data_IF_760167818425
#
_entry.id   IF_760167818425
#
_cell.length_a   1.000
_cell.length_b   1.000
_cell.length_c   1.000
_cell.angle_alpha   90.00
_cell.angle_beta   90.00
_cell.angle_gamma   90.00
#
_symmetry.space_group_name_H-M   'P 1'
#
loop_
_entity.id
_entity.type
_entity.pdbx_description
1 polymer ?
#
# COMPACT_ATOMS: atom_id res chain seq x y z
N UNK A 1 -32.36 3.12 14.78
CA UNK A 1 -31.55 2.80 13.89
C UNK A 1 -30.64 1.58 13.26
N UNK A 2 -30.94 0.46 12.96
CA UNK A 2 -30.07 -0.69 12.05
C UNK A 2 -30.04 -0.48 10.17
N UNK A 3 -29.47 -1.14 9.74
CA UNK A 3 -29.08 -1.19 8.49
C UNK A 3 -28.48 -2.86 8.44
N UNK A 4 -28.75 -3.33 6.67
CA UNK A 4 -28.20 -4.26 6.51
C UNK A 4 -27.49 -3.79 5.24
N UNK A 5 -25.83 -3.72 5.28
CA UNK A 5 -24.90 -3.55 4.33
C UNK A 5 -24.38 -5.02 3.45
N UNK A 6 -24.40 -4.19 2.63
CA UNK A 6 -23.43 -5.37 1.33
C UNK A 6 -21.79 -5.16 0.98
N UNK A 7 -21.30 -6.26 1.73
CA UNK A 7 -19.61 -6.06 1.45
C UNK A 7 -18.39 -7.17 1.54
N UNK A 8 -17.88 -7.30 0.52
CA UNK A 8 -17.26 -8.26 0.23
C UNK A 8 -17.78 -9.64 -0.44
N UNK A 9 -18.98 -9.62 -1.08
CA UNK A 9 -20.33 -10.52 -1.57
C UNK A 9 -20.74 -10.65 0.10
N UNK A 10 -20.87 -10.22 0.90
CA UNK A 10 -21.46 -10.69 2.28
C UNK A 10 -22.44 -9.54 2.52
N UNK A 11 -23.57 -10.59 3.29
CA UNK A 11 -24.48 -9.34 3.81
C UNK A 11 -24.32 -8.93 5.41
N UNK A 12 -24.03 -8.39 5.76
CA UNK A 12 -24.05 -7.50 7.33
C UNK A 12 -24.92 -6.90 7.95
N UNK A 13 -25.82 -7.21 9.09
CA UNK A 13 -26.50 -6.20 9.88
C UNK A 13 -25.65 -5.67 10.55
N UNK A 14 -25.74 -4.11 10.92
CA UNK A 14 -25.27 -3.33 11.41
C UNK A 14 -25.95 -2.29 12.22
N UNK A 15 -25.34 -1.92 13.46
CA UNK A 15 -26.32 -0.52 14.51
C UNK A 15 -25.08 0.34 14.27
N UNK A 16 -25.32 1.58 14.60
CA UNK A 16 -24.32 2.51 15.51
C UNK A 16 -23.59 1.60 16.43
N UNK A 17 -22.16 2.40 16.36
CA UNK A 17 -20.88 2.03 16.97
C UNK A 17 -20.93 0.78 17.18
N UNK A 18 -20.95 -0.24 16.46
CA UNK A 18 -20.67 -1.38 16.22
C UNK A 18 -19.68 -1.75 15.39
N UNK A 19 -18.87 -2.73 15.98
CA UNK A 19 -17.58 -3.30 15.71
C UNK A 19 -17.44 -4.22 14.65
N UNK A 20 -17.21 -4.71 13.34
CA UNK A 20 -17.43 -5.50 12.40
C UNK A 20 -15.90 -6.27 11.86
N UNK A 21 -15.46 -6.66 11.87
CA UNK A 21 -14.72 -7.88 10.64
C UNK A 21 -15.33 -7.70 9.45
N UNK A 22 -14.88 -7.28 8.31
CA UNK A 22 -15.18 -7.60 6.64
C UNK A 22 -13.81 -8.12 6.03
N UNK A 23 -13.94 -8.13 4.60
CA UNK A 23 -13.11 -8.31 3.74
C UNK A 23 -11.91 -7.36 3.46
N UNK A 24 -11.07 -7.88 2.92
CA UNK A 24 -10.18 -6.33 2.83
C UNK A 24 -11.08 -5.18 2.01
N UNK A 25 -10.55 -4.13 2.14
CA UNK A 25 -11.14 -2.74 2.09
C UNK A 25 -9.80 -2.01 1.30
N UNK A 26 -9.75 -1.11 0.30
CA UNK A 26 -8.86 -0.22 -0.24
C UNK A 26 -9.07 0.96 0.51
N UNK A 27 -8.93 1.24 2.04
CA UNK A 27 -9.05 2.36 2.76
C UNK A 27 -7.82 1.97 3.83
N UNK A 28 -7.33 3.20 4.17
CA UNK A 28 -5.91 2.97 5.69
C UNK A 28 -7.12 3.24 6.48
N UNK A 29 -5.68 2.43 7.64
CA UNK A 29 -6.49 2.54 9.21
C UNK A 29 -6.34 4.38 9.79
N UNK A 30 -7.36 4.40 10.64
CA UNK A 30 -8.00 6.25 10.59
C UNK A 30 -8.81 6.72 9.45
N UNK A 31 -8.66 5.93 8.43
CA UNK A 31 -9.80 6.27 7.19
C UNK A 31 -11.36 6.57 7.79
N UNK A 32 -12.44 7.41 6.80
CA UNK A 32 -13.65 6.78 6.71
C UNK A 32 -13.46 6.36 5.45
N UNK A 33 -14.76 5.50 5.39
CA UNK A 33 -15.45 4.65 4.46
C UNK A 33 -16.69 4.87 4.59
N UNK A 34 -17.63 5.11 2.83
CA UNK A 34 -18.70 5.21 3.15
C UNK A 34 -19.50 3.91 2.20
N UNK A 35 -20.31 2.93 3.10
CA UNK A 35 -20.88 1.94 1.73
C UNK A 35 -22.66 2.79 1.63
N UNK A 36 -22.43 2.51 -0.22
CA UNK A 36 -23.42 3.09 -0.90
C UNK A 36 -24.41 1.57 -0.98
N UNK A 37 -23.67 0.45 -0.61
CA UNK A 37 -24.51 -0.91 -0.82
C UNK A 37 -25.55 -0.80 0.44
N UNK A 38 -26.49 -0.29 1.02
CA UNK A 38 -27.39 -0.61 2.04
C UNK A 38 -28.91 -1.19 1.01
N UNK A 39 -29.33 -2.50 1.44
CA UNK A 39 -30.22 -3.33 1.28
C UNK A 39 -31.39 -3.14 2.32
N UNK A 40 -31.49 -3.03 3.25
CA UNK A 40 -32.41 -2.61 4.21
C UNK A 40 -32.09 -2.17 5.30
N UNK A 41 -32.92 -1.24 5.83
CA UNK A 41 -32.70 -0.39 6.88
C UNK A 41 -33.97 -0.20 7.87
N UNK A 42 -33.52 -0.31 9.19
CA UNK A 42 -35.07 -0.49 9.97
C UNK A 42 -34.95 0.53 11.33
N UNK A 43 -36.05 1.59 11.26
CA UNK A 43 -35.93 2.12 12.85
C UNK A 43 -37.48 1.99 13.66
N UNK A 44 -37.15 1.12 14.45
CA UNK A 44 -38.25 0.58 15.79
C UNK A 44 -38.92 -0.10 14.17
N UNK A 45 -39.55 0.13 14.11
CA UNK A 45 -41.54 -0.64 13.22
C UNK A 45 -41.48 -0.40 12.03
N UNK A 46 -40.96 0.79 11.47
CA UNK A 46 -40.75 1.11 10.45
C UNK A 46 -38.93 0.61 9.37
N UNK A 47 -39.62 -0.52 8.44
CA UNK A 47 -38.60 -1.04 8.17
C UNK A 47 -38.96 -0.61 6.55
N UNK A 48 -37.79 -0.15 5.78
CA UNK A 48 -37.39 0.35 4.28
C UNK A 48 -36.89 -1.09 3.71
N UNK A 49 -37.20 -1.73 2.92
CA UNK A 49 -36.92 -2.78 1.72
C UNK A 49 -36.15 -2.04 1.10
N UNK A 50 -34.69 -2.59 0.18
CA UNK A 50 -34.36 -1.69 -1.39
C UNK A 50 -34.81 -2.71 -2.60
N UNK A 51 -34.70 -2.26 -3.58
CA UNK A 51 -34.75 -2.76 -4.85
C UNK A 51 -34.00 -2.66 -5.96
N UNK A 52 -32.63 -2.73 -5.85
CA UNK A 52 -32.44 -4.18 -4.88
C UNK A 52 -31.37 -3.20 -3.72
N UNK A 53 -31.27 -1.79 -3.51
CA UNK A 53 -30.69 -1.07 -2.34
C UNK A 53 -31.91 -0.17 -2.55
N UNK A 54 -31.39 0.63 -1.14
CA UNK A 54 -32.41 1.53 -1.01
C UNK A 54 -31.69 2.66 -1.53
N UNK A 55 -31.94 3.59 -2.41
CA UNK A 55 -32.06 4.63 -2.93
C UNK A 55 -31.57 5.81 -1.83
N UNK A 56 -30.57 6.12 -1.84
CA UNK A 56 -29.92 7.44 -1.55
C UNK A 56 -29.42 7.37 -0.02
N UNK A 57 -29.37 5.86 0.62
CA UNK A 57 -28.79 5.44 1.76
C UNK A 57 -27.49 5.26 1.90
N UNK A 58 -26.58 5.71 2.56
CA UNK A 58 -25.54 5.56 3.32
C UNK A 58 -24.77 5.01 4.41
N UNK A 59 -24.01 4.09 4.25
CA UNK A 59 -23.36 3.90 6.34
C UNK A 59 -22.28 4.27 6.15
N UNK A 60 -22.07 5.15 6.60
CA UNK A 60 -20.65 5.66 7.01
C UNK A 60 -19.86 4.59 8.66
N UNK A 61 -18.34 4.36 8.28
CA UNK A 61 -17.82 3.90 8.91
C UNK A 61 -16.22 4.09 8.89
N UNK A 62 -15.32 3.98 10.15
CA UNK A 62 -14.14 4.05 10.28
C UNK A 62 -13.52 2.93 10.50
N UNK A 63 -12.43 2.85 9.06
CA UNK A 63 -11.64 1.75 9.37
C UNK A 63 -10.43 1.48 10.67
N UNK A 64 -10.85 1.10 11.32
CA UNK A 64 -9.73 0.65 13.22
C UNK A 64 -8.78 0.17 12.71
N UNK A 65 -8.76 -1.15 12.26
CA UNK A 65 -7.56 -1.54 11.45
C UNK A 65 -7.42 -2.58 10.20
N UNK A 66 -6.46 -2.53 9.34
CA UNK A 66 -6.16 -3.86 8.48
C UNK A 66 -5.00 -4.97 8.84
N UNK A 67 -5.66 -5.89 9.94
CA UNK A 67 -4.91 -6.95 9.85
C UNK A 67 -5.29 -8.27 9.16
N UNK A 68 -4.12 -9.33 9.34
CA UNK A 68 -4.22 -10.77 9.16
C UNK A 68 -5.04 -11.56 10.23
N UNK A 69 -5.91 -12.45 9.35
CA UNK A 69 -6.91 -12.63 10.27
C UNK A 69 -6.07 -14.31 11.11
N UNK A 70 -7.11 -15.37 11.64
CA UNK A 70 -6.29 -16.45 12.66
C UNK A 70 -5.86 -17.32 11.17
N UNK A 71 -4.63 -17.87 11.88
CA UNK A 71 -4.20 -18.62 10.87
C UNK A 71 -4.81 -20.68 10.73
N UNK A 72 -5.14 -20.42 9.48
CA UNK A 72 -5.86 -21.48 9.13
C UNK A 72 -4.80 -22.30 8.45
N UNK A 73 -4.71 -23.53 9.14
CA UNK A 73 -3.58 -24.64 8.03
C UNK A 73 -4.13 -25.55 7.20
N UNK A 74 -4.18 -25.18 6.20
CA UNK A 74 -4.50 -26.47 4.96
C UNK A 74 -3.56 -27.54 5.05
N UNK A 75 -3.77 -28.51 5.57
CA UNK A 75 -3.56 -29.99 5.64
C UNK A 75 -4.32 -30.59 4.04
N UNK A 76 -3.30 -31.11 3.20
CA UNK A 76 -3.30 -32.30 2.52
C UNK A 76 -2.42 -33.65 2.93
N UNK A 77 -3.22 -34.59 3.01
CA UNK A 77 -2.84 -35.94 2.76
C UNK A 77 -3.43 -37.49 1.85
N UNK A 78 -2.83 -37.66 1.18
CA UNK A 78 -2.96 -38.77 0.75
C UNK A 78 -3.02 -40.54 1.46
N UNK A 79 -3.71 -41.37 1.80
CA UNK A 79 -3.13 -42.33 2.53
C UNK A 79 -2.43 -43.38 1.95
N UNK A 80 -1.82 -44.44 2.18
CA UNK A 80 -0.64 -44.98 1.63
C UNK A 80 0.33 -44.44 0.29
N UNK A 81 0.06 -43.06 0.34
CA UNK A 81 1.35 -42.38 0.03
C UNK A 81 2.10 -41.18 0.72
N UNK A 82 2.99 -41.39 0.36
CA UNK A 82 4.22 -40.53 0.98
C UNK A 82 3.79 -39.02 0.51
N UNK A 83 2.50 -38.47 -0.06
CA UNK A 83 1.93 -37.19 -0.40
C UNK A 83 1.17 -36.44 1.46
N UNK A 84 1.85 -35.57 1.44
CA UNK A 84 1.70 -34.95 2.80
C UNK A 84 1.64 -33.34 2.28
N UNK A 85 0.89 -32.32 2.51
CA UNK A 85 1.22 -31.06 2.39
C UNK A 85 0.62 -30.12 3.33
N UNK A 86 1.33 -29.15 4.64
CA UNK A 86 1.15 -28.07 5.29
C UNK A 86 1.04 -26.70 4.80
N UNK A 87 -0.04 -26.38 4.35
CA UNK A 87 0.33 -24.97 4.64
C UNK A 87 -0.39 -23.92 4.55
N UNK A 88 -0.04 -22.97 5.62
CA UNK A 88 -1.16 -21.67 6.00
C UNK A 88 -1.55 -20.63 5.62
N UNK A 89 -3.03 -20.62 5.64
CA UNK A 89 -3.58 -19.25 5.06
C UNK A 89 -4.30 -18.59 6.58
N UNK A 90 -3.43 -16.97 6.01
CA UNK A 90 -4.53 -16.04 6.60
C UNK A 90 -5.11 -15.32 5.87
N UNK A 91 -6.15 -15.10 5.86
CA UNK A 91 -7.12 -13.97 5.03
C UNK A 91 -6.40 -12.24 5.49
N UNK A 92 -6.79 -11.66 4.82
CA UNK A 92 -6.84 -9.92 4.73
C UNK A 92 -8.02 -10.17 5.08
N UNK A 93 -7.68 -9.00 6.12
CA UNK A 93 -9.29 -8.47 7.34
C UNK A 93 -9.51 -7.33 7.93
N UNK A 94 -10.57 -6.45 7.36
CA UNK A 94 -10.39 -4.89 7.96
C UNK A 94 -11.12 -4.83 8.53
N UNK A 95 -10.43 -4.19 10.04
CA UNK A 95 -11.65 -4.38 11.46
C UNK A 95 -12.50 -2.89 11.08
N UNK A 96 -13.64 -2.54 11.24
CA UNK A 96 -14.36 -1.56 10.88
C UNK A 96 -15.67 -1.20 12.10
N UNK A 97 -15.32 0.42 12.48
CA UNK A 97 -16.53 0.53 13.03
C UNK A 97 -17.34 1.50 12.43
N UNK A 98 -19.11 1.38 12.75
CA UNK A 98 -19.91 1.66 12.60
C UNK A 98 -19.97 3.19 12.90
N UNK A 99 -19.78 4.29 11.86
CA UNK A 99 -20.03 5.47 12.89
C UNK A 99 -21.54 6.25 12.64
N UNK A 100 -21.96 6.13 11.57
CA UNK A 100 -23.70 6.60 11.17
C UNK A 100 -24.40 6.15 10.67
N UNK A 101 -25.51 5.83 10.29
CA UNK A 101 -26.35 5.63 9.51
C UNK A 101 -27.25 6.83 8.91
N UNK A 102 -27.00 6.85 7.75
CA UNK A 102 -27.74 8.08 6.68
C UNK A 102 -29.25 7.50 6.20
N UNK A 103 -30.10 7.94 6.32
CA UNK A 103 -31.36 7.97 5.55
C UNK A 103 -31.39 8.64 4.30
N UNK A 104 -31.88 8.20 3.45
CA UNK A 104 -32.18 9.26 2.12
C UNK A 104 -32.19 10.29 2.16
N UNK A 105 -30.97 10.97 1.26
CA UNK A 105 -30.48 12.50 1.09
C UNK A 105 -29.64 13.09 1.81
N UNK A 106 -28.95 12.27 3.07
CA UNK A 106 -27.71 12.62 3.33
C UNK A 106 -26.47 12.57 2.39
N UNK A 107 -25.80 13.30 2.37
CA UNK A 107 -24.71 13.10 0.76
C UNK A 107 -23.96 13.65 1.96
N UNK A 108 -23.13 12.68 2.83
CA UNK A 108 -21.95 12.65 3.00
C UNK A 108 -20.99 12.94 1.72
N UNK A 109 -20.30 14.00 1.59
CA UNK A 109 -19.80 14.21 0.01
C UNK A 109 -18.77 13.38 0.04
N UNK A 110 -17.97 12.76 -1.03
CA UNK A 110 -17.21 12.02 -1.39
C UNK A 110 -16.05 13.15 -1.80
N UNK A 111 -14.90 13.19 -0.54
CA UNK A 111 -13.52 13.81 -0.47
C UNK A 111 -12.98 13.46 0.42
N UNK A 112 -11.92 12.98 0.72
CA UNK A 112 -11.04 12.78 -0.65
C UNK A 112 -10.05 11.75 -0.70
N UNK A 113 -9.48 11.37 -1.65
CA UNK A 113 -8.07 10.45 -1.93
C UNK A 113 -7.53 10.79 -0.87
N UNK A 114 -6.99 9.94 0.12
CA UNK A 114 -6.12 10.07 1.15
C UNK A 114 -4.98 9.79 0.27
N UNK A 115 -3.83 10.64 0.24
CA UNK A 115 -2.44 10.05 0.26
C UNK A 115 -2.02 9.55 1.47
N UNK A 116 -1.20 8.62 1.87
CA UNK A 116 -0.80 8.08 3.12
C UNK A 116 0.31 8.59 3.64
N UNK A 117 -0.10 9.65 4.67
CA UNK A 117 0.57 10.08 5.28
C UNK A 117 0.90 9.60 6.76
N UNK A 118 2.60 9.02 5.77
CA UNK A 118 3.44 8.84 6.87
C UNK A 118 3.33 8.74 8.29
N UNK A 119 3.01 7.56 9.32
CA UNK A 119 3.02 7.22 10.40
C UNK A 119 4.01 8.14 11.59
N UNK A 120 4.05 8.32 12.46
CA UNK A 120 4.56 9.08 13.81
C UNK A 120 4.24 9.17 15.27
N UNK A 121 4.29 7.73 15.60
CA UNK A 121 4.34 7.06 17.04
C UNK A 121 5.54 8.00 17.53
N UNK A 122 5.61 8.31 18.85
CA UNK A 122 6.39 9.17 19.87
C UNK A 122 7.58 8.65 20.01
N UNK A 123 8.94 8.64 19.96
CA UNK A 123 9.81 7.88 20.48
C UNK A 123 10.55 8.81 21.75
N UNK A 124 10.76 8.73 22.80
CA UNK A 124 11.24 9.19 23.47
C UNK A 124 12.95 8.65 24.06
N UNK A 125 13.69 9.85 24.57
CA UNK A 125 15.29 9.88 25.33
C UNK A 125 16.18 8.54 24.46
N UNK A 126 16.74 9.08 23.44
CA UNK A 126 18.17 9.68 23.48
C UNK A 126 19.09 9.70 24.47
N UNK A 127 20.45 9.32 24.63
CA UNK A 127 21.40 10.28 23.85
C UNK A 127 22.33 9.27 23.30
N UNK A 128 23.49 9.37 22.47
CA UNK A 128 24.60 10.58 22.43
C UNK A 128 24.91 10.26 21.19
N UNK A 129 25.85 11.14 20.25
CA UNK A 129 26.02 12.58 20.44
C UNK A 129 26.53 13.15 18.96
N UNK A 130 25.92 14.66 19.01
CA UNK A 130 26.73 15.56 18.52
C UNK A 130 27.68 15.60 16.85
N UNK A 131 27.01 16.25 15.60
CA UNK A 131 26.59 17.17 15.64
C UNK A 131 27.21 18.03 13.98
N UNK A 132 25.72 19.06 13.52
CA UNK A 132 25.49 19.43 12.14
C UNK A 132 26.54 20.84 11.97
N UNK A 133 26.71 21.22 10.89
CA UNK A 133 25.45 22.31 10.30
C UNK A 133 25.66 22.02 8.65
N UNK A 134 24.89 21.95 8.08
CA UNK A 134 23.17 22.28 7.90
C UNK A 134 22.94 23.68 6.82
N UNK A 135 22.97 23.28 5.59
CA UNK A 135 22.22 24.51 4.71
C UNK A 135 21.74 23.93 3.42
N UNK A 136 20.30 23.81 2.75
CA UNK A 136 19.71 23.45 1.05
C UNK A 136 19.67 24.72 0.76
N UNK A 137 19.23 24.79 -0.57
CA UNK A 137 17.90 24.60 -1.13
C UNK A 137 18.10 23.56 -2.21
N UNK A 138 16.78 23.08 -3.23
CA UNK A 138 16.80 21.81 -4.19
C UNK A 138 16.39 22.95 -5.46
N UNK A 139 16.76 22.96 -6.57
CA UNK A 139 15.70 22.76 -7.63
C UNK A 139 15.43 21.31 -8.33
N UNK A 140 13.85 21.31 -8.97
CA UNK A 140 13.07 21.71 -10.06
C UNK A 140 14.09 20.66 -10.87
N UNK A 141 13.39 20.66 -12.28
CA UNK A 141 13.91 19.74 -13.52
C UNK A 141 15.11 20.36 -14.38
N UNK A 142 15.92 19.74 -14.03
CA UNK A 142 17.00 20.33 -15.60
C UNK A 142 16.54 19.01 -17.07
N UNK A 143 16.80 19.68 -17.91
CA UNK A 143 16.99 18.78 -19.38
C UNK A 143 18.19 18.29 -19.37
N UNK A 144 18.33 16.76 -18.81
CA UNK A 144 19.95 16.65 -18.87
C UNK A 144 20.07 15.46 -18.39
N UNK A 145 18.91 14.66 -17.79
CA UNK A 145 18.94 13.43 -16.83
C UNK A 145 18.53 12.17 -17.70
N UNK A 146 19.21 11.06 -18.27
CA UNK A 146 18.74 9.37 -18.53
C UNK A 146 17.90 8.70 -17.73
N UNK A 147 17.04 8.05 -18.40
CA UNK A 147 16.40 7.24 -17.59
C UNK A 147 16.99 5.73 -17.52
N UNK A 148 17.72 5.91 -16.28
CA UNK A 148 18.64 4.55 -15.83
C UNK A 148 17.80 3.46 -15.57
N UNK A 149 16.62 3.58 -15.88
CA UNK A 149 15.60 2.42 -15.84
C UNK A 149 15.67 1.25 -16.68
N UNK A 150 16.22 1.90 -17.90
CA UNK A 150 16.72 1.60 -19.50
C UNK A 150 17.73 0.13 -19.74
N UNK A 151 18.55 0.03 -18.46
CA UNK A 151 19.77 -0.51 -18.31
C UNK A 151 19.01 -1.54 -17.68
N UNK A 152 19.67 -3.33 -18.22
CA UNK A 152 19.30 -3.98 -17.53
C UNK A 152 19.56 -4.62 -16.82
N UNK A 153 18.74 -5.12 -15.71
CA UNK A 153 19.14 -5.41 -14.08
C UNK A 153 19.13 -4.26 -13.31
N UNK A 154 18.85 -3.09 -13.32
CA UNK A 154 18.98 -1.73 -12.96
C UNK A 154 17.59 -1.56 -12.89
N UNK A 155 16.35 -1.44 -11.65
CA UNK A 155 15.30 -1.46 -11.34
C UNK A 155 15.17 -0.26 -10.64
N UNK A 156 13.83 0.71 -10.41
CA UNK A 156 13.75 1.86 -9.85
C UNK A 156 14.50 1.92 -8.84
N UNK A 157 14.79 1.64 -7.75
CA UNK A 157 15.69 1.42 -6.71
C UNK A 157 16.76 1.65 -6.60
N UNK A 158 17.49 0.69 -7.48
CA UNK A 158 18.66 1.01 -8.04
C UNK A 158 18.92 2.04 -9.25
N UNK A 159 17.94 2.56 -9.74
CA UNK A 159 18.11 3.79 -10.26
C UNK A 159 18.16 5.15 -9.50
N UNK A 160 17.05 5.01 -8.22
CA UNK A 160 17.48 6.15 -7.39
C UNK A 160 18.62 5.94 -6.58
N UNK A 161 19.12 5.41 -6.59
CA UNK A 161 20.26 5.52 -5.83
C UNK A 161 21.30 5.87 -6.49
N UNK A 162 21.44 5.46 -7.76
CA UNK A 162 22.72 6.09 -9.04
C UNK A 162 22.87 7.21 -8.86
N UNK A 163 21.48 7.96 -8.70
CA UNK A 163 20.81 9.16 -8.67
C UNK A 163 21.56 10.35 -7.59
N UNK A 164 21.01 9.30 -6.37
CA UNK A 164 21.72 10.10 -5.29
C UNK A 164 22.85 9.81 -4.97
N UNK A 165 23.74 8.90 -5.92
CA UNK A 165 25.22 8.37 -5.88
C UNK A 165 25.72 9.60 -6.94
N UNK A 166 25.00 10.41 -7.60
CA UNK A 166 25.81 11.16 -8.38
C UNK A 166 25.39 11.08 -10.61
N UNK A 167 25.19 10.00 -10.25
CA UNK A 167 25.05 9.39 -11.86
C UNK A 167 23.60 9.24 -12.06
N UNK A 168 23.86 10.72 -13.17
CA UNK A 168 22.27 10.66 -13.51
C UNK A 168 22.41 11.13 -15.29
N UNK A 169 23.39 10.56 -16.04
CA UNK A 169 23.74 10.31 -17.37
C UNK A 169 24.05 9.30 -17.72
N UNK A 170 23.80 8.49 -18.69
CA UNK A 170 24.69 7.15 -19.10
C UNK A 170 26.11 7.46 -19.68
N UNK A 171 26.37 8.93 -20.04
CA UNK A 171 28.02 9.43 -19.87
C UNK A 171 29.11 8.75 -18.71
N UNK A 172 28.48 9.07 -17.85
CA UNK A 172 28.83 8.98 -16.02
C UNK A 172 28.91 7.39 -16.16
N UNK A 173 27.89 6.62 -16.67
CA UNK A 173 27.65 5.19 -16.40
C UNK A 173 28.88 4.60 -16.99
N UNK A 174 29.13 4.94 -18.21
CA UNK A 174 30.12 4.22 -19.64
C UNK A 174 31.30 5.20 -18.82
N UNK A 175 31.84 5.94 -18.60
CA UNK A 175 33.17 6.25 -18.35
C UNK A 175 33.64 6.12 -16.38
N UNK A 176 32.32 5.34 -15.49
CA UNK A 176 32.73 4.79 -14.71
C UNK A 176 34.14 3.91 -14.46
N UNK A 177 35.00 4.54 -13.72
CA UNK A 177 36.64 3.18 -13.02
C UNK A 177 35.85 2.33 -12.41
N UNK A 178 36.68 1.05 -12.67
CA UNK A 178 36.94 -0.34 -11.79
C UNK A 178 36.65 0.05 -10.43
N UNK A 179 37.36 1.10 -9.88
CA UNK A 179 37.70 1.15 -8.57
C UNK A 179 35.64 1.97 -7.69
N UNK A 180 35.47 2.71 -8.46
CA UNK A 180 34.16 3.44 -8.53
C UNK A 180 32.59 2.32 -8.79
N UNK A 181 33.00 1.40 -9.62
CA UNK A 181 32.00 0.16 -9.46
C UNK A 181 31.85 -0.53 -8.93
N UNK A 182 33.51 -0.96 -8.35
CA UNK A 182 33.42 -2.08 -6.99
C UNK A 182 32.51 -1.51 -6.30
N UNK A 183 32.29 0.10 -5.55
CA UNK A 183 31.48 0.50 -4.56
C UNK A 183 30.20 0.53 -4.60
N UNK A 184 29.93 0.74 -6.30
CA UNK A 184 28.37 1.06 -6.38
C UNK A 184 27.62 -0.60 -6.51
N UNK A 185 28.92 -2.00 -6.68
CA UNK A 185 28.37 -3.10 -6.60
C UNK A 185 28.21 -3.13 -5.36
N UNK A 186 29.15 -3.34 -4.16
CA UNK A 186 28.96 -3.47 -2.42
C UNK A 186 27.68 -2.85 -2.85
N UNK A 187 26.69 -1.68 -3.02
CA UNK A 187 26.44 -1.12 -2.22
C UNK A 187 24.61 -0.97 -2.99
N UNK A 188 24.77 -1.40 -4.20
CA UNK A 188 23.52 -1.04 -5.20
C UNK A 188 23.19 -2.06 -5.76
N UNK A 189 24.19 -2.42 -6.56
CA UNK A 189 24.13 -4.04 -7.48
C UNK A 189 24.39 -5.13 -6.70
N UNK A 190 25.25 -5.86 -5.94
CA UNK A 190 25.41 -6.95 -5.42
C UNK A 190 25.88 -8.03 -5.91
N UNK A 191 26.70 -8.03 -6.85
CA UNK A 191 26.77 -8.49 -7.91
C UNK A 191 25.66 -8.85 -9.30
N UNK A 192 24.86 -8.39 -9.37
CA UNK A 192 23.31 -8.44 -9.85
C UNK A 192 23.53 -7.90 -11.34
N UNK A 193 25.29 -7.05 -11.69
CA UNK A 193 24.86 -6.25 -13.15
C UNK A 193 26.27 -6.54 -13.13
N UNK A 194 26.69 -7.35 -13.92
CA UNK A 194 28.47 -7.34 -14.43
C UNK A 194 29.04 -5.33 -15.21
N UNK A 195 30.38 -5.00 -14.66
CA UNK A 195 30.73 -4.01 -14.92
C UNK A 195 30.70 -3.02 -16.65
N UNK A 196 30.89 -4.73 -17.12
CA UNK A 196 31.14 -5.03 -18.96
C UNK A 196 29.78 -4.61 -19.65
N UNK A 197 28.61 -5.06 -19.19
CA UNK A 197 27.48 -5.49 -19.18
C UNK A 197 27.25 -3.51 -19.34
N UNK A 198 26.94 -3.07 -18.22
CA UNK A 198 26.84 -1.85 -17.97
C UNK A 198 26.93 -0.85 -18.26
N UNK A 199 28.83 -0.56 -18.81
CA UNK A 199 29.16 -0.06 -19.53
C UNK A 199 28.91 -0.12 -20.97
N UNK A 200 28.36 -1.52 -21.51
CA UNK A 200 28.32 -1.18 -22.90
C UNK A 200 26.69 -0.93 -23.28
N UNK A 201 26.45 -1.53 -22.72
CA UNK A 201 24.84 -0.66 -22.48
C UNK A 201 24.26 0.67 -21.84
N UNK A 202 25.52 1.11 -21.36
CA UNK A 202 25.50 2.39 -21.04
C UNK A 202 25.74 3.25 -22.20
N UNK A 203 27.16 2.63 -23.18
CA UNK A 203 27.39 3.56 -23.84
C UNK A 203 26.50 3.17 -25.34
N UNK A 204 25.84 2.12 -25.76
CA UNK A 204 24.50 1.90 -26.93
C UNK A 204 23.14 3.20 -26.18
N UNK A 205 23.00 3.52 -25.36
CA UNK A 205 22.32 4.82 -24.68
C UNK A 205 22.23 5.67 -25.02
N UNK A 206 23.83 6.17 -25.07
CA UNK A 206 24.07 7.68 -25.49
C UNK A 206 23.80 8.32 -26.58
N UNK A 207 23.52 7.63 -27.61
CA UNK A 207 23.07 7.46 -28.97
C UNK A 207 21.50 8.06 -29.37
#
# INVERSE_FOLDING_TARGET
>A
MFAVIKTGGKQYKVAQDDVLVVEKLEADAGSEFVFDSVLMMGDGDKIEMGAPTVSGAQVVAEVVEQRKGAKVIIFKKRQRNTYRRKKGHRQHETVIKITEILAKGGKKAAAKKAEPAKAEAPKVAAPKTEAAPKAAPAPTAEAGSDDLTKLTGIGKVAAGKLVEAGFTTYAQLASLSDADFAKLDEDIFKGRVPQDQLTSEAKELQG
#
